data_IF_723416366247
#
_entry.id   IF_723416366247
#
_cell.length_a   1.000
_cell.length_b   1.000
_cell.length_c   1.000
_cell.angle_alpha   90.00
_cell.angle_beta   90.00
_cell.angle_gamma   90.00
#
_symmetry.space_group_name_H-M   'P 1'
#
loop_
_entity.id
_entity.type
_entity.pdbx_description
1 polymer ?
#
# COMPACT_ATOMS: atom_id res chain seq x y z
N UNK A 1 11.96 7.00 -20.26
CA UNK A 1 11.52 6.03 -20.94
C UNK A 1 11.49 6.04 -22.41
N UNK A 2 11.81 5.42 -23.41
CA UNK A 2 12.01 5.96 -25.18
C UNK A 2 11.37 4.57 -25.81
N UNK A 3 10.59 5.07 -26.66
CA UNK A 3 9.76 4.02 -27.47
C UNK A 3 9.17 2.74 -26.76
N UNK A 4 8.38 3.07 -25.82
CA UNK A 4 7.95 2.23 -24.93
C UNK A 4 8.71 0.99 -23.97
N UNK A 5 9.74 1.00 -24.32
CA UNK A 5 10.84 0.91 -23.34
C UNK A 5 11.39 0.76 -22.06
N UNK A 6 11.50 0.19 -20.93
CA UNK A 6 11.92 0.75 -19.58
C UNK A 6 13.26 0.32 -19.55
N UNK A 7 14.40 1.44 -19.55
CA UNK A 7 15.61 0.95 -19.05
C UNK A 7 15.95 0.82 -17.64
N UNK A 8 16.92 0.65 -16.87
CA UNK A 8 17.72 1.12 -15.84
C UNK A 8 18.94 0.37 -16.02
N UNK A 9 19.84 1.70 -15.51
CA UNK A 9 21.10 1.46 -15.65
C UNK A 9 21.59 1.05 -13.83
N UNK A 10 22.46 -0.25 -13.49
CA UNK A 10 23.19 -0.94 -12.88
C UNK A 10 24.50 -0.51 -13.06
N UNK A 11 25.87 -0.35 -11.83
CA UNK A 11 26.82 -0.48 -12.23
C UNK A 11 27.68 -1.47 -11.21
N UNK A 12 28.08 -2.38 -11.35
CA UNK A 12 28.63 -3.36 -10.40
C UNK A 12 30.31 -3.60 -10.26
N UNK A 13 30.64 -3.25 -9.43
CA UNK A 13 32.18 -3.14 -9.03
C UNK A 13 33.08 -4.50 -8.35
N UNK A 14 34.06 -5.43 -8.94
CA UNK A 14 34.57 -6.17 -8.45
C UNK A 14 35.48 -6.07 -7.13
N UNK A 15 34.62 -6.39 -6.16
CA UNK A 15 35.34 -6.40 -4.48
C UNK A 15 36.77 -7.26 -4.54
N UNK A 16 37.49 -7.13 -4.10
CA UNK A 16 38.53 -8.08 -4.30
C UNK A 16 39.04 -7.82 -2.31
N UNK A 17 38.16 -9.13 -1.67
CA UNK A 17 38.81 -9.35 -0.71
C UNK A 17 40.22 -9.79 -0.69
N UNK A 18 41.13 -9.06 -0.12
CA UNK A 18 42.57 -9.75 0.24
C UNK A 18 42.45 -10.24 1.64
N UNK A 19 42.36 -11.80 1.65
CA UNK A 19 42.80 -12.34 3.01
C UNK A 19 43.94 -11.86 3.40
N UNK A 20 44.00 -11.11 4.42
CA UNK A 20 45.04 -11.17 5.55
C UNK A 20 44.76 -10.93 6.54
N UNK A 21 44.14 -12.02 7.64
CA UNK A 21 45.08 -11.35 8.83
C UNK A 21 46.27 -11.27 9.02
N UNK A 22 47.40 -10.89 10.11
CA UNK A 22 47.00 -10.59 11.34
C UNK A 22 47.18 -9.77 12.07
N UNK A 23 47.01 -9.54 13.65
CA UNK A 23 47.41 -8.47 14.16
C UNK A 23 47.33 -7.23 14.01
N UNK A 24 46.59 -6.10 15.03
CA UNK A 24 47.08 -5.40 16.03
C UNK A 24 45.94 -5.50 17.31
N UNK A 25 46.59 -5.69 18.03
CA UNK A 25 45.95 -5.78 19.38
C UNK A 25 45.54 -4.52 20.03
N UNK A 26 44.56 -4.12 20.60
CA UNK A 26 44.48 -2.98 21.78
C UNK A 26 42.73 -3.75 22.91
N UNK A 27 42.89 -3.70 23.72
CA UNK A 27 41.95 -4.42 24.93
C UNK A 27 40.84 -3.87 24.80
N UNK A 28 39.44 -4.79 25.37
CA UNK A 28 39.13 -4.43 26.38
C UNK A 28 37.26 -3.91 26.38
N UNK A 29 36.59 -4.96 25.81
CA UNK A 29 35.49 -4.96 26.91
C UNK A 29 34.57 -6.38 26.32
N UNK A 30 34.03 -6.78 27.58
CA UNK A 30 33.01 -8.04 26.80
C UNK A 30 31.72 -6.99 27.54
N UNK A 31 30.90 -8.43 26.56
CA UNK A 31 29.52 -7.88 26.99
C UNK A 31 28.62 -9.35 26.10
N UNK A 32 28.50 -10.48 26.48
CA UNK A 32 27.94 -11.48 26.05
C UNK A 32 26.18 -11.31 25.62
N UNK A 33 25.82 -11.92 24.51
CA UNK A 33 24.65 -11.85 23.63
C UNK A 33 23.74 -12.07 22.63
N UNK A 34 23.63 -13.35 22.74
CA UNK A 34 23.49 -14.25 21.48
C UNK A 34 22.57 -13.41 20.70
N UNK A 35 22.39 -13.41 18.99
CA UNK A 35 21.63 -13.03 18.41
C UNK A 35 22.59 -13.06 16.56
N UNK A 36 22.15 -14.43 15.95
CA UNK A 36 22.84 -14.24 14.93
C UNK A 36 21.63 -13.57 13.82
N UNK A 37 21.93 -12.01 14.09
CA UNK A 37 21.38 -11.30 12.77
C UNK A 37 22.53 -11.04 11.64
N UNK A 38 22.28 -11.48 10.46
CA UNK A 38 23.35 -11.82 9.47
C UNK A 38 23.84 -10.05 9.15
N UNK A 39 24.69 -9.53 9.70
CA UNK A 39 25.13 -8.23 9.91
C UNK A 39 25.60 -7.70 8.26
N UNK A 40 24.80 -7.27 8.12
CA UNK A 40 24.47 -7.24 6.10
C UNK A 40 26.47 -6.13 6.34
N UNK A 41 27.52 -5.99 6.41
CA UNK A 41 28.74 -4.95 7.03
C UNK A 41 28.86 -4.13 5.48
N UNK A 42 27.97 -3.14 5.18
CA UNK A 42 28.07 -2.20 3.92
C UNK A 42 29.69 -1.62 4.24
N UNK A 43 30.73 -1.89 3.48
CA UNK A 43 31.88 -1.63 3.34
C UNK A 43 31.86 -0.47 2.52
N UNK A 44 32.09 0.57 3.17
CA UNK A 44 31.86 2.26 2.70
C UNK A 44 33.19 2.53 1.57
N UNK A 45 32.98 2.15 0.29
CA UNK A 45 34.64 2.30 -0.34
C UNK A 45 34.05 3.83 -0.75
N UNK A 46 35.29 4.92 -0.15
CA UNK A 46 35.41 5.76 -0.04
C UNK A 46 36.14 6.65 -1.40
N UNK A 47 36.67 5.76 -2.39
CA UNK A 47 36.85 6.07 -3.42
C UNK A 47 35.89 6.45 -4.68
N UNK A 48 34.77 6.23 -4.85
CA UNK A 48 33.57 6.12 -5.37
C UNK A 48 32.93 7.52 -5.29
N UNK A 49 32.88 8.52 -6.07
CA UNK A 49 32.32 9.47 -6.35
C UNK A 49 30.89 9.36 -5.59
N UNK A 50 30.52 10.88 -4.63
CA UNK A 50 29.71 10.91 -4.32
C UNK A 50 28.29 10.46 -4.91
N UNK A 51 27.51 8.74 -4.90
CA UNK A 51 26.92 8.24 -5.76
C UNK A 51 25.08 9.37 -5.20
N UNK A 52 24.91 9.81 -6.27
CA UNK A 52 23.50 10.18 -6.33
C UNK A 52 22.71 9.13 -6.32
N UNK A 53 22.49 7.98 -6.03
CA UNK A 53 21.97 7.20 -6.08
C UNK A 53 20.14 7.36 -5.86
N UNK A 54 20.11 7.86 -7.63
CA UNK A 54 18.30 7.97 -7.54
C UNK A 54 18.30 6.70 -7.27
N UNK A 55 17.42 6.42 -5.89
CA UNK A 55 16.61 4.65 -6.01
C UNK A 55 16.03 4.50 -7.20
N UNK A 56 16.05 3.41 -7.28
CA UNK A 56 14.94 2.99 -8.09
C UNK A 56 13.60 3.02 -6.96
N UNK A 57 12.49 3.15 -7.70
CA UNK A 57 11.23 4.08 -6.92
C UNK A 57 10.77 2.49 -6.33
N UNK A 58 11.00 1.13 -6.66
CA UNK A 58 10.94 0.24 -5.61
C UNK A 58 11.80 -0.29 -4.27
N UNK A 59 12.98 0.35 -4.75
CA UNK A 59 13.08 0.85 -3.12
C UNK A 59 12.66 1.29 -1.88
N UNK A 60 11.50 2.22 -2.51
CA UNK A 60 10.87 2.48 -1.64
C UNK A 60 9.67 1.05 -0.81
N UNK A 61 8.95 0.13 -2.31
CA UNK A 61 7.91 -0.69 -1.58
C UNK A 61 9.07 -1.91 -0.88
N UNK A 62 10.63 -1.99 -1.16
CA UNK A 62 11.03 -2.78 -0.77
C UNK A 62 11.50 -2.37 0.74
N UNK A 63 11.77 -1.22 0.93
CA UNK A 63 11.94 -0.51 2.61
C UNK A 63 10.85 -0.80 3.45
N UNK A 64 9.59 -0.36 3.02
CA UNK A 64 8.27 -0.45 3.60
C UNK A 64 8.25 -2.10 3.65
N UNK A 65 8.55 -2.60 3.25
CA UNK A 65 8.20 -4.70 3.65
C UNK A 65 9.49 -4.61 4.56
N UNK A 66 10.62 -4.31 4.75
CA UNK A 66 11.51 -4.69 5.80
C UNK A 66 12.01 -3.93 7.07
N UNK A 67 10.29 -2.71 6.86
CA UNK A 67 10.10 -1.69 8.28
C UNK A 67 8.92 -2.29 8.63
N UNK A 68 7.86 -3.03 7.68
CA UNK A 68 6.79 -4.15 8.21
C UNK A 68 7.81 -4.97 9.16
N UNK A 69 8.27 -5.90 8.62
CA UNK A 69 9.34 -6.90 9.24
C UNK A 69 9.92 -6.22 10.25
N UNK A 70 10.43 -5.55 10.42
CA UNK A 70 11.41 -5.13 11.32
C UNK A 70 10.53 -4.20 12.52
N UNK A 71 9.45 -3.44 12.44
CA UNK A 71 8.83 -2.50 13.22
C UNK A 71 6.94 -2.91 13.66
N UNK A 72 6.49 -3.75 12.49
CA UNK A 72 5.55 -3.66 12.51
C UNK A 72 4.44 -4.47 13.78
N UNK A 73 3.43 -4.06 13.51
CA UNK A 73 2.60 -4.70 15.07
C UNK A 73 1.89 -6.21 14.64
N UNK A 74 1.85 -6.89 15.25
CA UNK A 74 0.93 -8.21 14.94
C UNK A 74 -0.27 -7.91 15.32
N UNK A 75 -1.30 -7.75 14.09
CA UNK A 75 -2.81 -7.81 14.11
C UNK A 75 -3.36 -9.21 14.15
N UNK A 76 -4.21 -9.50 14.96
CA UNK A 76 -4.74 -10.62 14.45
C UNK A 76 -6.08 -10.21 13.77
N UNK A 77 -5.64 -11.35 12.28
CA UNK A 77 -6.88 -11.24 11.40
C UNK A 77 -7.98 -12.13 11.52
N UNK A 78 -9.33 -11.94 10.99
CA UNK A 78 -10.44 -13.03 10.87
C UNK A 78 -9.94 -14.37 10.39
N UNK A 79 -8.79 -14.03 9.50
CA UNK A 79 -8.82 -15.61 8.96
C UNK A 79 -7.21 -16.85 9.98
N UNK A 80 -7.11 -15.58 10.74
CA UNK A 80 -6.43 -16.54 12.04
C UNK A 80 -4.94 -16.76 11.79
N UNK A 81 -4.30 -16.33 10.76
CA UNK A 81 -3.12 -16.32 9.96
C UNK A 81 -2.51 -15.23 11.00
N UNK A 82 -3.18 -14.19 11.31
CA UNK A 82 -2.23 -12.99 12.00
C UNK A 82 -1.10 -12.13 10.73
N UNK A 83 -1.44 -10.37 10.98
CA UNK A 83 -0.72 -10.14 10.31
C UNK A 83 -0.28 -8.99 10.78
N UNK A 84 1.42 -8.96 9.97
CA UNK A 84 2.36 -8.11 10.73
C UNK A 84 1.87 -6.37 10.18
N UNK A 85 1.56 -5.13 10.60
CA UNK A 85 1.19 -3.84 10.17
C UNK A 85 1.68 -2.92 10.99
N UNK A 86 1.70 -1.66 9.33
CA UNK A 86 1.85 -0.60 10.58
C UNK A 86 1.13 0.53 9.59
N UNK A 87 0.70 1.44 10.55
CA UNK A 87 -0.23 2.50 10.23
C UNK A 87 0.07 3.18 8.92
N UNK A 88 -0.94 3.78 8.60
CA UNK A 88 -0.57 5.01 7.38
C UNK A 88 0.37 4.38 5.92
N UNK A 89 0.77 2.95 5.90
CA UNK A 89 1.44 2.33 4.68
C UNK A 89 0.48 1.04 3.96
N UNK A 90 -0.26 1.51 3.21
CA UNK A 90 -0.87 1.01 2.76
C UNK A 90 -0.97 1.00 1.11
N UNK A 91 -1.16 0.09 0.43
CA UNK A 91 -1.65 0.10 -1.46
C UNK A 91 -2.92 -0.04 -1.43
N UNK A 92 -3.09 1.23 -2.07
CA UNK A 92 -4.48 1.62 -2.39
C UNK A 92 -4.89 1.30 -3.82
N UNK A 93 -5.55 0.42 -3.96
CA UNK A 93 -6.73 0.47 -5.37
C UNK A 93 -6.56 1.40 -6.16
N UNK A 94 -5.82 2.32 -6.70
CA UNK A 94 -5.97 3.61 -7.26
C UNK A 94 -7.24 3.42 -8.22
N UNK A 95 -7.27 2.81 -9.28
CA UNK A 95 -8.26 2.45 -10.11
C UNK A 95 -9.62 3.07 -9.62
N UNK A 96 -10.10 1.80 -8.13
CA UNK A 96 -11.20 2.10 -7.29
C UNK A 96 -11.80 3.30 -7.11
N UNK A 97 -10.81 4.08 -6.36
CA UNK A 97 -10.51 5.50 -5.63
C UNK A 97 -11.08 6.33 -7.13
N UNK A 98 -10.63 6.21 -7.90
CA UNK A 98 -10.85 7.31 -9.30
C UNK A 98 -11.90 7.00 -9.73
N UNK A 99 -12.48 5.88 -9.88
CA UNK A 99 -13.85 5.86 -10.28
C UNK A 99 -15.02 5.76 -9.58
N UNK A 100 -14.65 5.43 -8.25
CA UNK A 100 -15.36 6.40 -7.04
C UNK A 100 -15.46 7.59 -7.19
N UNK A 101 -14.74 8.57 -7.20
CA UNK A 101 -14.40 10.08 -7.38
C UNK A 101 -15.40 10.29 -8.34
N UNK A 102 -14.83 10.08 -9.59
CA UNK A 102 -16.01 10.04 -10.68
C UNK A 102 -17.39 10.28 -10.50
N UNK A 103 -17.92 8.84 -9.90
CA UNK A 103 -19.31 8.52 -9.81
C UNK A 103 -19.90 9.72 -8.93
N UNK A 104 -18.94 10.40 -7.81
CA UNK A 104 -19.61 10.95 -6.52
C UNK A 104 -19.44 12.49 -7.67
N UNK A 105 -18.40 12.84 -8.22
CA UNK A 105 -18.68 14.20 -9.39
C UNK A 105 -19.86 13.67 -10.19
N UNK A 106 -20.40 12.55 -10.71
CA UNK A 106 -21.27 12.57 -11.49
C UNK A 106 -22.70 12.98 -11.04
N UNK A 107 -22.89 12.95 -9.57
CA UNK A 107 -24.07 12.69 -9.23
C UNK A 107 -24.92 11.29 -9.02
N UNK A 108 -23.65 10.16 -9.07
CA UNK A 108 -24.89 9.26 -9.41
C UNK A 108 -24.72 8.49 -8.00
N UNK A 109 -26.19 7.76 -7.69
CA UNK A 109 -26.34 7.29 -6.50
C UNK A 109 -26.40 5.50 -6.58
N UNK A 110 -26.79 4.69 -8.06
CA UNK A 110 -26.41 3.44 -8.27
C UNK A 110 -25.12 2.69 -8.22
N UNK A 111 -24.75 2.23 -7.65
CA UNK A 111 -23.83 0.95 -7.52
C UNK A 111 -22.90 -0.03 -8.71
N UNK A 112 -24.61 -0.33 -9.51
CA UNK A 112 -24.05 -0.83 -10.71
C UNK A 112 -23.24 -0.08 -11.90
N UNK A 113 -23.20 1.22 -11.73
CA UNK A 113 -22.16 1.77 -12.55
C UNK A 113 -20.62 1.58 -12.28
N UNK A 114 -20.67 1.17 -10.93
CA UNK A 114 -19.62 0.84 -10.41
C UNK A 114 -19.11 -0.73 -9.99
N UNK A 115 -20.08 -1.47 -10.39
CA UNK A 115 -20.09 -2.99 -10.96
C UNK A 115 -19.94 -3.28 -12.35
N UNK A 116 -20.11 -2.37 -13.55
CA UNK A 116 -19.85 -2.01 -14.87
C UNK A 116 -18.58 -1.96 -14.91
N UNK A 117 -17.77 -1.57 -13.89
CA UNK A 117 -16.45 -1.15 -14.25
C UNK A 117 -15.86 -1.69 -13.29
N UNK A 118 -16.18 -3.20 -12.96
CA UNK A 118 -15.50 -4.32 -11.64
C UNK A 118 -15.28 -3.63 -10.51
N UNK A 119 -15.52 -2.59 -10.05
CA UNK A 119 -15.76 -1.86 -9.19
C UNK A 119 -16.62 -2.42 -8.28
N UNK A 120 -16.39 -3.13 -6.75
CA UNK A 120 -17.78 -3.87 -6.26
C UNK A 120 -17.63 -2.87 -4.75
N UNK A 121 -16.98 -1.58 -4.56
CA UNK A 121 -16.48 -1.61 -3.01
C UNK A 121 -17.65 -0.88 -2.42
N UNK A 122 -19.33 -1.05 -3.14
CA UNK A 122 -20.62 -0.55 -2.79
C UNK A 122 -21.66 -1.54 -2.52
N UNK A 123 -21.22 -2.91 -3.01
CA UNK A 123 -22.18 -3.97 -3.31
C UNK A 123 -22.71 -4.58 -2.54
N UNK A 124 -22.08 -5.04 -1.22
CA UNK A 124 -22.57 -5.14 0.14
C UNK A 124 -23.46 -4.46 1.03
N UNK A 125 -23.38 -2.69 1.13
CA UNK A 125 -24.09 -1.64 1.08
C UNK A 125 -25.16 -1.27 0.23
N UNK A 126 -25.53 -2.19 -0.91
CA UNK A 126 -26.32 -1.99 -1.95
C UNK A 126 -27.49 -3.71 -1.55
N UNK A 127 -26.65 -4.61 -1.28
CA UNK A 127 -27.14 -5.64 -1.58
C UNK A 127 -28.74 -6.12 -0.57
N UNK A 128 -29.59 -6.52 -1.36
CA UNK A 128 -31.06 -6.70 -0.47
C UNK A 128 -31.09 -7.02 1.02
N UNK A 129 -30.18 -8.13 1.13
CA UNK A 129 -30.32 -8.04 2.70
C UNK A 129 -30.10 -6.75 3.54
N UNK A 130 -28.84 -6.61 3.13
CA UNK A 130 -28.39 -5.20 4.02
C UNK A 130 -29.60 -4.23 3.72
N UNK A 131 -30.25 -3.84 2.40
CA UNK A 131 -31.03 -2.86 2.56
C UNK A 131 -32.79 -3.23 3.34
N UNK A 132 -33.19 -4.26 3.57
CA UNK A 132 -33.79 -4.81 4.35
C UNK A 132 -33.78 -4.98 5.76
N UNK A 133 -32.36 -4.86 5.60
CA UNK A 133 -32.10 -4.77 7.72
C UNK A 133 -32.34 -3.63 7.80
N UNK A 134 -32.22 -3.04 7.41
CA UNK A 134 -31.71 -1.24 7.63
C UNK A 134 -33.34 -0.30 7.58
N UNK A 135 -34.82 -1.51 7.08
CA UNK A 135 -35.94 -1.41 6.61
C UNK A 135 -36.10 -0.03 5.37
N UNK A 136 -34.88 -0.12 4.28
CA UNK A 136 -35.34 0.47 3.05
C UNK A 136 -35.91 -0.54 2.45
N UNK A 137 -36.70 -1.88 2.37
CA UNK A 137 -37.37 -2.38 1.73
C UNK A 137 -38.07 -2.42 0.43
N UNK A 138 -38.57 -1.12 -0.03
CA UNK A 138 -38.83 -0.84 -1.19
C UNK A 138 -37.56 -0.08 -2.34
N UNK A 139 -36.13 0.08 -1.83
CA UNK A 139 -35.55 0.72 -2.04
C UNK A 139 -34.91 -0.73 -3.22
N UNK A 140 -34.61 -0.22 -4.78
CA UNK A 140 -34.24 -1.09 -5.78
C UNK A 140 -32.77 -1.49 -5.10
N UNK A 141 -32.16 -2.92 -5.53
CA UNK A 141 -30.75 -3.49 -5.20
C UNK A 141 -29.70 -2.65 -6.33
N UNK A 142 -28.52 -1.78 -5.44
CA UNK A 142 -27.90 -1.25 -6.44
C UNK A 142 -28.02 0.67 -5.78
N UNK A 143 -29.40 0.65 -5.22
CA UNK A 143 -29.52 2.10 -5.67
C UNK A 143 -29.23 2.38 -3.76
N UNK A 144 -28.15 3.56 -3.50
CA UNK A 144 -27.74 4.17 -2.57
C UNK A 144 -29.08 4.90 -1.83
N UNK A 145 -29.35 5.78 -3.13
CA UNK A 145 -30.18 6.55 -2.58
C UNK A 145 -29.73 8.23 -2.49
N UNK A 146 -30.02 9.12 -1.58
CA UNK A 146 -28.89 10.51 -1.73
C UNK A 146 -27.87 10.28 -0.94
N UNK A 147 -27.38 9.95 -1.29
CA UNK A 147 -25.57 9.85 -0.86
C UNK A 147 -24.91 10.59 -1.66
N UNK A 148 -23.32 10.58 -1.39
CA UNK A 148 -21.99 11.95 -1.26
C UNK A 148 -22.54 12.49 -2.96
N UNK A 149 -22.67 11.57 -3.41
CA UNK A 149 -22.97 12.08 -5.03
C UNK A 149 -24.25 13.01 -5.33
N UNK A 150 -25.47 12.65 -5.03
CA UNK A 150 -26.12 13.46 -4.81
C UNK A 150 -26.46 14.41 -4.04
N UNK A 151 -25.65 14.47 -2.86
CA UNK A 151 -25.82 15.65 -2.40
C UNK A 151 -24.87 16.71 -2.67
N UNK A 152 -23.64 16.45 -2.97
CA UNK A 152 -22.55 17.39 -4.26
C UNK A 152 -22.90 17.83 -5.41
N UNK A 153 -24.12 17.45 -6.04
CA UNK A 153 -24.78 17.79 -7.26
C UNK A 153 -26.29 18.61 -6.90
N UNK A 154 -26.99 18.27 -5.56
CA UNK A 154 -28.32 18.38 -5.53
C UNK A 154 -28.51 18.75 -3.80
N UNK A 155 -27.90 19.52 -3.37
CA UNK A 155 -27.85 19.69 -1.92
C UNK A 155 -29.57 20.53 -1.86
N UNK A 156 -29.47 20.36 -0.85
CA UNK A 156 -31.33 20.35 -0.36
C UNK A 156 -32.79 20.25 -1.84
N UNK A 157 -32.05 19.39 -2.56
CA UNK A 157 -33.08 18.61 -3.26
C UNK A 157 -34.24 17.65 -2.65
N UNK A 158 -35.82 17.71 -2.55
CA UNK A 158 -35.94 16.06 -2.05
C UNK A 158 -35.91 15.51 -2.97
N UNK A 159 -34.94 14.13 -2.81
CA UNK A 159 -35.06 12.82 -3.62
C UNK A 159 -36.55 12.69 -4.00
N UNK A 160 -36.53 12.48 -5.23
CA UNK A 160 -38.16 12.26 -6.14
C UNK A 160 -37.94 10.51 -5.54
N UNK A 161 -39.26 10.01 -5.14
CA UNK A 161 -39.60 8.80 -4.42
C UNK A 161 -39.21 7.93 -5.87
N UNK A 162 -38.25 7.27 -5.72
CA UNK A 162 -37.39 5.73 -6.83
C UNK A 162 -38.04 4.49 -6.01
#
# INVERSE_FOLDING_TARGET
MENNIRYSFTTYVRVRNSSVEPTSQTNGLKSDGLSDSAKFEVKKFTFLPKMIFEKHAEFMYLRLVQDIISNGTPNDDRTGTGTLSKFGCQKVFWQGVVEELLWFIRGSTNAKVLQEKDIHIWDDNTSRDYLDSIGLVNREEGNLGPVYGFQWRHFGARPCSW
#
